data_IF_950188472454
#
_entry.id   IF_950188472454
#
_cell.length_a   1.000
_cell.length_b   1.000
_cell.length_c   1.000
_cell.angle_alpha   90.00
_cell.angle_beta   90.00
_cell.angle_gamma   90.00
#
_symmetry.space_group_name_H-M   'P 1'
#
loop_
_entity.id
_entity.type
_entity.pdbx_description
1 polymer ?
#
# COMPACT_ATOMS: atom_id res chain seq x y z
N UNK A 1 33.49 32.20 38.76
CA UNK A 1 33.49 34.01 39.33
C UNK A 1 34.91 33.50 40.00
N UNK A 2 35.77 34.60 40.13
CA UNK A 2 37.23 34.44 40.80
C UNK A 2 38.24 33.77 39.81
N UNK A 3 39.75 34.30 39.49
CA UNK A 3 40.33 35.43 40.14
C UNK A 3 41.47 35.52 39.11
N UNK A 4 41.28 37.18 38.99
CA UNK A 4 42.79 37.88 38.45
C UNK A 4 44.22 37.15 37.96
N UNK A 5 44.46 37.96 36.97
CA UNK A 5 46.09 38.04 37.05
C UNK A 5 46.51 38.71 35.68
N UNK A 6 47.03 40.12 35.95
CA UNK A 6 47.55 41.22 34.56
C UNK A 6 48.94 40.99 35.54
N UNK A 7 49.57 40.74 34.39
CA UNK A 7 51.23 41.00 34.61
C UNK A 7 51.69 41.25 32.96
N UNK A 8 51.87 42.47 32.81
CA UNK A 8 53.03 42.70 31.92
C UNK A 8 54.11 43.30 32.26
N UNK A 9 55.19 43.36 32.37
CA UNK A 9 56.21 44.03 33.23
C UNK A 9 57.68 43.57 32.29
N UNK A 10 58.12 43.97 31.36
CA UNK A 10 59.41 43.98 30.57
C UNK A 10 60.61 45.03 31.07
N UNK A 11 61.15 44.69 32.11
CA UNK A 11 62.36 45.91 32.03
C UNK A 11 63.38 44.91 31.93
N UNK A 12 64.32 45.74 31.27
CA UNK A 12 65.86 45.15 30.84
C UNK A 12 66.86 45.39 31.80
N UNK A 13 68.23 44.20 31.11
CA UNK A 13 69.11 44.75 31.18
C UNK A 13 70.28 43.99 30.97
N UNK A 14 71.52 44.02 30.26
CA UNK A 14 72.81 43.40 30.02
C UNK A 14 72.94 41.98 30.34
N UNK A 15 73.50 41.29 29.03
CA UNK A 15 74.64 41.43 28.67
C UNK A 15 75.88 40.20 29.03
N UNK A 16 76.26 39.11 28.24
CA UNK A 16 77.74 38.69 27.82
C UNK A 16 78.38 37.89 26.86
N UNK A 17 78.77 38.57 26.33
CA UNK A 17 79.66 37.95 25.32
C UNK A 17 80.96 36.96 26.06
N UNK A 18 81.29 35.85 25.52
CA UNK A 18 83.32 36.63 25.07
C UNK A 18 83.83 35.73 23.71
N UNK A 19 84.61 36.42 23.34
CA UNK A 19 85.57 36.87 22.64
C UNK A 19 86.46 35.78 22.75
N UNK A 20 86.95 35.53 21.58
CA UNK A 20 89.15 35.31 21.28
C UNK A 20 89.20 34.99 19.55
N UNK A 21 89.86 35.69 18.85
CA UNK A 21 90.61 36.08 18.86
C UNK A 21 91.21 36.91 17.77
N UNK A 22 91.92 37.96 17.02
CA UNK A 22 92.75 38.23 15.90
C UNK A 22 93.88 39.44 16.68
N UNK A 23 95.19 38.57 16.14
CA UNK A 23 96.07 39.75 15.96
C UNK A 23 96.32 40.68 15.82
N UNK A 24 96.50 41.97 17.01
CA UNK A 24 97.43 42.99 16.84
C UNK A 24 97.59 43.95 15.23
N UNK A 25 97.46 45.15 15.75
CA UNK A 25 98.58 46.32 15.05
C UNK A 25 98.37 47.41 15.65
N UNK A 26 99.68 48.30 16.78
CA UNK A 26 99.69 49.59 17.26
C UNK A 26 99.03 50.67 16.67
N UNK A 27 98.39 51.68 17.22
CA UNK A 27 97.83 53.00 17.35
C UNK A 27 99.15 53.88 17.11
N UNK A 28 99.36 54.75 16.47
CA UNK A 28 100.63 55.87 16.41
C UNK A 28 99.44 57.17 16.15
N UNK A 29 99.72 58.53 16.95
CA UNK A 29 98.73 59.36 17.04
C UNK A 29 99.68 60.43 15.70
N UNK A 30 98.41 61.26 15.33
CA UNK A 30 98.72 62.22 14.07
C UNK A 30 97.82 62.31 12.65
N UNK A 31 97.08 63.11 12.97
CA UNK A 31 96.43 64.23 11.54
C UNK A 31 96.37 63.18 9.96
N UNK A 32 95.24 63.16 10.23
CA UNK A 32 93.98 64.04 9.31
C UNK A 32 92.69 63.09 8.78
N UNK A 33 91.72 64.07 9.55
CA UNK A 33 90.14 64.53 8.49
C UNK A 33 89.51 63.17 8.13
N UNK A 34 88.39 62.49 8.39
CA UNK A 34 87.12 61.98 7.95
C UNK A 34 86.69 62.76 6.86
N UNK A 35 85.75 62.38 5.74
CA UNK A 35 84.87 63.21 5.04
C UNK A 35 84.13 61.79 4.68
N UNK A 36 82.33 62.41 4.99
CA UNK A 36 81.53 61.30 4.85
C UNK A 36 80.76 61.07 3.59
N UNK A 37 81.58 60.10 2.82
CA UNK A 37 80.66 59.34 1.82
C UNK A 37 81.74 57.96 1.43
N UNK A 38 80.91 56.70 1.90
CA UNK A 38 81.80 55.59 2.36
C UNK A 38 82.00 54.91 0.14
N UNK A 39 82.66 55.66 -0.30
CA UNK A 39 82.64 55.02 -1.48
C UNK A 39 84.07 54.15 -1.30
N UNK A 40 84.17 52.77 -1.43
CA UNK A 40 85.30 52.02 -1.06
C UNK A 40 86.22 52.68 -2.74
N UNK A 41 87.29 52.59 -2.67
CA UNK A 41 88.07 52.59 -3.79
C UNK A 41 88.31 51.56 -4.05
N UNK A 42 87.98 50.42 -4.73
CA UNK A 42 88.17 49.48 -5.41
C UNK A 42 89.65 49.55 -6.14
N UNK A 43 90.90 48.94 -6.00
CA UNK A 43 91.73 49.14 -6.80
C UNK A 43 91.80 48.26 -7.71
N UNK A 44 90.97 48.83 -9.01
CA UNK A 44 91.07 48.22 -10.33
C UNK A 44 92.47 47.54 -10.72
N UNK A 45 92.31 46.32 -10.46
CA UNK A 45 93.68 45.37 -11.17
C UNK A 45 93.41 46.14 -12.90
N UNK A 46 95.07 45.99 -13.61
CA UNK A 46 94.66 46.66 -14.62
C UNK A 46 94.59 45.83 -16.15
N UNK A 47 93.77 44.77 -15.83
CA UNK A 47 93.23 43.90 -17.35
C UNK A 47 92.04 43.14 -16.44
N UNK A 48 90.84 43.63 -16.72
CA UNK A 48 89.67 42.92 -16.76
C UNK A 48 89.50 42.58 -17.76
N UNK A 49 90.43 42.79 -19.22
CA UNK A 49 89.44 42.15 -20.40
C UNK A 49 90.01 41.07 -20.77
N UNK A 50 91.64 40.79 -20.31
CA UNK A 50 92.34 39.45 -19.85
C UNK A 50 91.33 38.51 -19.24
N UNK A 51 90.88 38.92 -18.08
CA UNK A 51 90.10 38.06 -17.02
C UNK A 51 88.96 37.88 -17.49
N UNK A 52 87.96 38.40 -18.34
CA UNK A 52 87.17 38.33 -19.35
C UNK A 52 87.15 37.24 -20.48
N UNK A 53 88.44 37.38 -21.53
CA UNK A 53 88.80 36.53 -22.35
C UNK A 53 89.58 35.01 -21.44
N UNK A 54 89.83 35.05 -20.51
CA UNK A 54 90.19 34.27 -19.55
C UNK A 54 88.70 32.86 -19.46
N UNK A 55 87.63 33.67 -18.94
CA UNK A 55 86.63 33.41 -18.13
C UNK A 55 85.77 32.70 -19.60
N UNK A 56 85.80 33.34 -20.76
CA UNK A 56 85.53 33.28 -22.59
C UNK A 56 85.64 31.79 -22.87
N UNK A 57 87.36 31.50 -22.74
CA UNK A 57 87.97 30.56 -23.40
C UNK A 57 87.60 29.32 -22.16
N UNK A 58 86.75 29.15 -21.32
CA UNK A 58 86.14 28.07 -20.32
C UNK A 58 85.04 27.46 -21.19
N UNK A 59 84.32 28.48 -21.95
CA UNK A 59 82.95 27.79 -22.69
C UNK A 59 82.60 27.47 -21.56
N UNK A 60 81.82 27.60 -20.76
CA UNK A 60 80.53 27.49 -19.76
C UNK A 60 79.59 27.37 -20.16
N UNK A 61 79.12 26.02 -20.20
CA UNK A 61 77.71 25.33 -20.80
C UNK A 61 77.15 26.26 -19.54
N UNK A 62 75.29 26.56 -20.13
CA UNK A 62 74.17 27.36 -19.24
C UNK A 62 74.41 26.34 -18.03
N UNK A 63 74.40 25.00 -17.90
CA UNK A 63 74.16 24.07 -16.81
C UNK A 63 75.32 24.44 -15.97
N UNK A 64 76.79 24.11 -16.31
CA UNK A 64 77.80 25.14 -15.44
C UNK A 64 78.05 26.31 -15.20
N UNK A 65 77.11 26.96 -15.49
CA UNK A 65 77.32 28.79 -15.26
C UNK A 65 75.66 28.33 -13.63
N UNK A 66 75.02 27.88 -14.26
CA UNK A 66 73.44 27.47 -12.93
C UNK A 66 74.56 26.73 -11.67
N UNK A 67 75.36 26.04 -11.70
CA UNK A 67 76.03 25.39 -10.80
C UNK A 67 77.11 26.45 -10.30
N UNK A 68 78.06 27.24 -10.69
CA UNK A 68 78.57 28.11 -10.30
C UNK A 68 78.02 28.36 -9.32
N UNK A 69 76.34 29.41 -9.57
CA UNK A 69 75.89 30.37 -9.27
C UNK A 69 75.06 29.31 -8.03
N UNK A 70 74.33 28.44 -8.09
CA UNK A 70 74.66 27.38 -6.61
C UNK A 70 75.49 27.40 -5.77
N UNK A 71 76.77 27.00 -6.24
CA UNK A 71 78.06 26.70 -5.61
C UNK A 71 78.27 28.50 -4.50
N UNK A 72 77.85 29.06 -5.59
CA UNK A 72 78.42 30.50 -4.69
C UNK A 72 77.60 30.51 -3.92
N UNK A 73 75.88 30.30 -4.14
CA UNK A 73 74.41 30.49 -2.85
C UNK A 73 75.44 29.66 -1.56
N UNK A 74 75.78 28.23 -1.88
CA UNK A 74 76.09 27.54 -0.91
C UNK A 74 76.88 28.11 -0.02
N UNK A 75 78.06 28.53 -0.53
CA UNK A 75 79.41 29.44 0.19
C UNK A 75 78.54 30.52 1.19
N UNK A 76 77.36 31.09 1.06
CA UNK A 76 76.87 31.81 1.32
C UNK A 76 77.01 33.84 0.62
N UNK A 77 77.63 33.79 -0.35
CA UNK A 77 77.63 34.60 -1.65
C UNK A 77 76.47 34.93 -2.21
N UNK A 78 76.07 36.02 -2.87
CA UNK A 78 74.50 36.60 -3.20
C UNK A 78 74.88 36.35 -4.82
N UNK A 79 74.86 35.31 -5.52
CA UNK A 79 74.57 36.06 -6.98
C UNK A 79 73.19 36.09 -7.67
N UNK A 80 72.57 35.95 -7.30
CA UNK A 80 71.21 35.72 -7.44
C UNK A 80 70.48 34.62 -8.15
N UNK A 81 69.24 34.33 -8.67
CA UNK A 81 68.77 32.99 -8.67
C UNK A 81 69.97 32.17 -9.78
N UNK A 82 69.98 31.40 -9.12
CA UNK A 82 70.84 30.02 -10.21
C UNK A 82 70.10 30.02 -11.69
N UNK A 83 69.76 30.91 -12.92
CA UNK A 83 69.53 31.15 -14.11
C UNK A 83 70.69 30.64 -14.74
N UNK A 84 71.59 30.72 -14.87
CA UNK A 84 72.54 30.55 -15.86
C UNK A 84 73.22 31.96 -16.43
N UNK A 85 72.69 33.00 -16.10
CA UNK A 85 73.23 34.16 -16.52
C UNK A 85 74.41 34.76 -15.39
N UNK A 86 75.28 35.14 -15.79
CA UNK A 86 76.39 35.56 -15.00
C UNK A 86 76.06 37.45 -15.11
N UNK A 87 75.30 37.75 -14.81
CA UNK A 87 74.62 39.34 -14.35
C UNK A 87 75.37 39.77 -13.54
N UNK A 88 75.09 41.22 -13.25
CA UNK A 88 75.87 42.17 -12.08
C UNK A 88 76.20 41.36 -10.61
N UNK A 89 74.51 41.05 -10.19
CA UNK A 89 74.79 40.06 -8.99
C UNK A 89 75.84 39.04 -8.79
N UNK A 90 75.92 38.38 -9.50
CA UNK A 90 76.63 37.08 -9.92
C UNK A 90 78.27 37.37 -10.39
N UNK A 91 78.71 38.55 -10.84
CA UNK A 91 79.65 39.24 -10.98
C UNK A 91 80.51 39.40 -9.40
N UNK A 92 79.22 40.06 -8.89
CA UNK A 92 79.62 40.57 -7.60
C UNK A 92 80.09 39.81 -6.45
N UNK A 93 79.87 38.76 -6.77
CA UNK A 93 79.03 37.23 -5.92
C UNK A 93 80.53 36.68 -6.09
N UNK A 94 81.32 36.36 -7.71
CA UNK A 94 82.15 36.02 -7.42
C UNK A 94 83.83 37.19 -7.39
N UNK A 95 83.63 38.26 -7.38
CA UNK A 95 84.35 39.64 -6.48
C UNK A 95 84.52 39.41 -5.19
N UNK A 96 83.49 38.93 -4.69
CA UNK A 96 83.36 38.68 -3.06
C UNK A 96 84.66 37.81 -3.01
N UNK A 97 84.29 36.11 -3.39
CA UNK A 97 84.61 34.84 -3.01
C UNK A 97 86.19 35.27 -3.56
N UNK A 98 86.33 36.11 -4.57
CA UNK A 98 87.88 36.49 -4.85
C UNK A 98 88.65 37.14 -4.04
N UNK A 99 87.90 38.18 -3.21
CA UNK A 99 88.35 39.12 -2.74
C UNK A 99 88.55 38.14 -1.00
N UNK A 100 87.94 37.75 -0.76
CA UNK A 100 88.08 36.72 0.37
C UNK A 100 88.87 35.84 0.34
N UNK A 101 89.28 35.36 -0.99
CA UNK A 101 90.73 33.86 -1.23
C UNK A 101 91.40 34.87 -1.23
N UNK A 102 91.79 36.05 -1.50
CA UNK A 102 93.02 36.56 -2.01
C UNK A 102 93.40 36.72 -3.14
N UNK A 103 92.60 36.40 -4.67
CA UNK A 103 92.96 36.68 -5.70
C UNK A 103 92.59 37.86 -6.33
N UNK A 104 92.88 38.20 -7.13
CA UNK A 104 92.85 39.40 -8.28
C UNK A 104 91.50 39.34 -8.25
N UNK A 105 90.58 40.59 -8.25
CA UNK A 105 89.23 40.87 -7.99
C UNK A 105 88.44 41.49 -9.31
N UNK A 106 88.06 40.32 -10.07
CA UNK A 106 88.05 40.74 -11.29
C UNK A 106 86.60 40.50 -11.76
N UNK A 107 85.90 39.90 -10.61
CA UNK A 107 84.47 39.12 -11.20
C UNK A 107 84.12 38.67 -11.96
N UNK A 108 85.43 37.98 -12.67
CA UNK A 108 85.27 36.76 -13.57
C UNK A 108 86.57 35.74 -13.63
N UNK A 109 85.80 34.13 -13.38
CA UNK A 109 86.22 32.96 -12.95
C UNK A 109 87.36 32.67 -13.85
N UNK A 110 88.16 31.98 -13.04
CA UNK A 110 89.41 31.41 -14.22
C UNK A 110 88.87 29.35 -13.94
N UNK A 111 89.61 28.45 -14.42
CA UNK A 111 89.32 27.21 -14.42
C UNK A 111 89.34 26.63 -13.08
N UNK A 112 90.33 27.32 -12.72
CA UNK A 112 90.98 26.61 -11.51
C UNK A 112 90.09 26.78 -9.96
N UNK A 113 89.49 28.23 -10.17
CA UNK A 113 88.89 29.02 -9.62
C UNK A 113 87.29 28.24 -9.45
N UNK A 114 87.11 27.85 -10.74
CA UNK A 114 85.69 26.98 -11.16
C UNK A 114 86.07 25.89 -10.32
N UNK A 115 86.92 25.13 -10.36
CA UNK A 115 87.50 24.00 -9.92
C UNK A 115 87.06 23.85 -8.11
N UNK A 116 87.71 25.14 -7.83
CA UNK A 116 87.95 25.20 -6.32
C UNK A 116 86.83 25.71 -5.37
N UNK A 117 85.66 26.78 -6.30
CA UNK A 117 84.54 26.46 -5.60
C UNK A 117 83.70 25.56 -5.43
N UNK A 118 83.57 24.43 -7.04
CA UNK A 118 82.68 23.51 -6.58
C UNK A 118 83.15 22.63 -5.77
N UNK A 119 84.31 22.45 -5.46
CA UNK A 119 84.71 21.45 -3.93
C UNK A 119 84.28 21.82 -3.20
N UNK A 120 84.33 23.59 -2.83
CA UNK A 120 84.22 24.33 -1.36
C UNK A 120 82.60 24.05 -1.52
N UNK A 121 81.66 24.13 -2.01
CA UNK A 121 80.81 24.07 -2.08
C UNK A 121 79.67 22.67 -1.87
N UNK A 122 80.70 21.28 -2.50
CA UNK A 122 80.75 19.99 -2.29
C UNK A 122 80.65 19.61 -0.96
N UNK A 123 82.05 20.51 -0.05
CA UNK A 123 82.47 20.30 1.23
C UNK A 123 81.13 21.11 2.28
N UNK A 124 81.18 21.84 1.84
CA UNK A 124 79.70 23.10 2.56
C UNK A 124 78.52 21.66 2.72
N UNK A 125 77.96 21.57 1.23
CA UNK A 125 76.66 20.87 1.49
C UNK A 125 76.42 19.31 2.07
N UNK A 126 77.83 18.96 2.41
CA UNK A 126 78.35 17.95 2.91
C UNK A 126 78.56 18.09 4.64
N UNK A 127 78.22 19.14 5.12
CA UNK A 127 78.82 19.83 6.46
C UNK A 127 77.30 20.02 6.84
N UNK A 128 76.81 20.92 6.31
CA UNK A 128 75.23 21.20 6.10
C UNK A 128 73.98 19.54 6.54
N UNK A 129 74.75 18.95 5.49
CA UNK A 129 73.86 17.55 5.82
C UNK A 129 74.12 17.13 7.10
N UNK A 130 75.83 16.66 7.48
CA UNK A 130 76.06 16.43 8.54
C UNK A 130 74.91 16.69 9.68
N UNK A 131 75.41 17.95 9.78
CA UNK A 131 74.92 18.58 10.81
C UNK A 131 73.45 18.72 10.56
N UNK A 132 72.26 18.78 9.60
CA UNK A 132 70.94 18.55 9.87
C UNK A 132 70.57 17.10 10.65
N UNK A 133 71.55 16.05 9.50
CA UNK A 133 71.15 14.60 10.29
C UNK A 133 71.29 14.84 12.14
N UNK A 134 72.22 15.21 12.34
CA UNK A 134 73.12 15.22 13.66
C UNK A 134 71.88 16.13 14.32
N UNK A 135 71.50 16.86 13.99
CA UNK A 135 69.72 17.63 15.36
C UNK A 135 68.97 16.31 14.98
N UNK A 136 68.52 15.93 13.62
CA UNK A 136 67.41 14.86 13.50
C UNK A 136 67.74 13.59 14.43
N UNK A 137 68.69 13.05 14.70
CA UNK A 137 69.10 11.86 15.27
C UNK A 137 69.17 12.39 16.71
N UNK A 138 69.06 13.69 17.37
CA UNK A 138 69.04 13.92 18.33
C UNK A 138 67.64 14.59 18.99
N UNK A 139 66.89 14.88 18.24
CA UNK A 139 65.01 14.96 18.13
C UNK A 139 64.81 13.73 18.15
N UNK A 140 65.05 12.99 17.35
CA UNK A 140 64.73 11.45 17.49
C UNK A 140 65.58 11.00 18.97
N UNK A 141 66.11 10.69 19.46
CA UNK A 141 66.48 10.24 20.76
C UNK A 141 65.82 11.17 21.49
N UNK A 142 65.69 12.54 21.72
CA UNK A 142 64.84 12.86 23.02
C UNK A 142 63.11 12.80 23.06
N UNK A 143 62.81 12.45 21.61
CA UNK A 143 61.79 12.15 21.50
C UNK A 143 61.48 10.42 21.59
N UNK A 144 62.35 9.82 21.87
CA UNK A 144 62.55 8.10 22.32
C UNK A 144 62.57 8.17 23.69
N UNK A 145 63.34 9.01 24.35
CA UNK A 145 63.85 9.03 25.67
C UNK A 145 62.69 9.70 26.11
N UNK A 146 61.66 10.73 25.80
CA UNK A 146 60.92 11.28 26.19
C UNK A 146 59.41 9.77 26.32
N UNK A 147 59.23 9.42 25.48
CA UNK A 147 58.31 7.96 25.40
C UNK A 147 58.65 6.87 26.64
N UNK A 148 59.68 6.27 26.57
CA UNK A 148 60.50 5.82 27.05
C UNK A 148 60.30 6.10 28.71
N UNK A 149 60.29 7.39 29.08
CA UNK A 149 59.77 7.88 30.49
C UNK A 149 58.20 8.30 30.64
N UNK A 150 57.58 7.98 29.83
CA UNK A 150 55.86 8.97 29.73
C UNK A 150 55.20 7.32 29.24
N UNK A 151 55.25 7.04 27.91
CA UNK A 151 54.29 6.35 27.18
C UNK A 151 54.71 5.24 27.22
N UNK A 152 55.73 4.69 27.33
CA UNK A 152 56.39 3.26 27.19
C UNK A 152 55.30 1.78 28.93
N UNK A 153 55.27 3.24 29.66
CA UNK A 153 54.78 2.69 30.53
C UNK A 153 53.18 1.98 30.13
N UNK A 154 52.86 2.33 29.21
CA UNK A 154 51.21 2.97 28.72
C UNK A 154 50.43 2.72 29.52
N UNK A 155 50.49 4.20 30.32
CA UNK A 155 49.50 4.52 31.36
C UNK A 155 48.75 6.04 30.33
N UNK A 156 47.29 5.52 30.98
CA UNK A 156 46.60 7.06 30.10
C UNK A 156 47.37 8.44 30.06
N UNK A 157 47.73 8.80 31.51
CA UNK A 157 48.37 9.81 31.48
C UNK A 157 49.61 9.75 31.14
N UNK A 158 50.68 9.12 30.94
CA UNK A 158 51.97 9.03 29.96
C UNK A 158 51.53 9.25 28.59
N UNK A 159 51.15 8.25 28.44
CA UNK A 159 50.43 8.43 26.92
C UNK A 159 50.05 9.83 26.15
N UNK A 160 48.56 10.03 27.05
CA UNK A 160 48.50 11.55 26.62
C UNK A 160 49.80 12.67 26.64
N UNK A 161 50.34 12.57 27.71
CA UNK A 161 51.67 13.68 27.62
C UNK A 161 52.22 13.71 26.56
N UNK A 162 52.51 12.36 25.88
CA UNK A 162 53.35 11.90 25.12
C UNK A 162 52.91 12.71 23.88
N UNK A 163 52.05 12.84 23.50
CA UNK A 163 51.37 12.76 22.35
C UNK A 163 50.74 14.59 22.54
N UNK A 164 50.94 15.24 23.60
CA UNK A 164 51.23 16.93 23.76
C UNK A 164 51.91 17.18 23.33
N UNK A 165 53.07 16.52 23.44
CA UNK A 165 55.21 17.40 23.40
C UNK A 165 55.45 16.64 21.90
N UNK A 166 54.47 15.38 21.25
CA UNK A 166 55.12 15.13 20.11
C UNK A 166 53.94 14.44 19.91
N UNK A 167 53.39 14.98 18.65
CA UNK A 167 51.52 14.88 17.98
C UNK A 167 52.01 14.31 16.83
N UNK A 168 53.08 14.52 16.35
CA UNK A 168 53.70 13.52 15.06
C UNK A 168 54.87 12.83 15.27
N UNK A 169 55.28 11.98 16.42
CA UNK A 169 56.73 11.70 16.86
C UNK A 169 56.68 10.21 16.35
N UNK A 170 57.85 9.65 16.57
CA UNK A 170 57.79 8.17 16.04
C UNK A 170 56.85 7.51 16.52
N UNK A 171 56.47 7.31 17.58
CA UNK A 171 55.81 6.47 19.03
C UNK A 171 54.20 7.03 18.79
N UNK A 172 53.26 8.33 18.33
CA UNK A 172 52.50 8.69 18.53
C UNK A 172 51.21 7.92 18.02
N UNK A 173 51.59 7.32 16.80
CA UNK A 173 50.87 6.07 16.05
C UNK A 173 50.64 4.97 17.38
N UNK A 174 51.80 4.26 18.34
CA UNK A 174 51.46 3.43 18.90
C UNK A 174 50.89 3.85 20.39
N UNK A 175 51.13 4.81 20.80
CA UNK A 175 50.35 5.88 21.82
C UNK A 175 49.22 5.73 21.73
N UNK A 176 48.37 6.34 20.43
CA UNK A 176 46.88 6.62 20.54
C UNK A 176 46.34 4.75 20.13
N UNK A 177 47.37 3.93 19.44
CA UNK A 177 46.42 2.59 19.54
C UNK A 177 46.27 1.99 21.13
N UNK A 178 47.10 2.18 22.28
CA UNK A 178 47.39 1.63 23.40
C UNK A 178 45.79 2.47 23.61
N UNK A 179 45.98 3.86 23.58
CA UNK A 179 44.70 5.01 24.26
C UNK A 179 43.65 4.25 24.20
N UNK A 180 43.54 4.12 23.03
CA UNK A 180 42.09 3.36 21.95
C UNK A 180 41.55 2.07 22.61
N UNK A 181 42.83 1.00 22.93
CA UNK A 181 42.33 -0.37 23.48
C UNK A 181 42.25 -0.50 24.53
N UNK A 182 42.82 0.69 25.66
CA UNK A 182 42.36 1.56 27.32
C UNK A 182 40.84 1.37 27.34
N UNK A 183 40.26 2.65 25.99
CA UNK A 183 39.10 2.79 25.84
C UNK A 183 38.15 1.76 25.85
N UNK A 184 38.71 0.37 24.90
CA UNK A 184 38.00 -0.66 24.50
C UNK A 184 37.76 -1.54 25.87
N UNK A 185 38.92 -1.54 26.57
CA UNK A 185 38.73 -2.61 27.63
C UNK A 185 37.54 -2.12 28.72
N UNK A 186 38.10 -0.60 28.68
CA UNK A 186 36.95 0.42 30.10
C UNK A 186 35.65 0.02 29.90
N UNK A 187 35.52 0.44 28.34
CA UNK A 187 33.84 0.19 27.87
C UNK A 187 33.10 -1.60 28.20
N UNK A 188 34.01 -2.21 27.93
CA UNK A 188 33.61 -3.82 28.12
C UNK A 188 33.55 -4.16 29.02
N UNK A 189 34.71 -3.05 30.12
CA UNK A 189 34.15 -3.81 31.42
C UNK A 189 32.86 -3.21 32.10
N UNK A 190 32.91 -1.73 31.69
CA UNK A 190 31.45 -1.09 31.87
C UNK A 190 30.48 -1.67 31.73
N UNK A 191 30.31 -2.11 30.16
CA UNK A 191 29.24 -3.30 30.06
C UNK A 191 29.03 -4.48 31.05
N UNK A 192 30.37 -4.99 31.15
CA UNK A 192 30.11 -6.02 31.62
C UNK A 192 29.46 -6.03 33.13
N UNK A 193 29.66 -4.96 33.65
CA UNK A 193 29.55 -4.49 35.07
C UNK A 193 27.93 -4.07 34.92
N UNK A 194 27.13 -3.27 33.88
CA UNK A 194 25.99 -3.34 33.59
C UNK A 194 25.17 -4.32 33.35
N UNK A 195 26.08 -5.51 32.89
CA UNK A 195 25.08 -6.76 32.59
C UNK A 195 25.04 -7.17 33.94
N UNK A 196 26.22 -7.30 34.85
CA UNK A 196 25.47 -8.17 36.43
C UNK A 196 24.75 -7.55 37.23
N UNK A 197 24.77 -6.31 36.87
CA UNK A 197 23.73 -5.11 37.51
C UNK A 197 22.34 -5.46 36.82
N UNK A 198 22.39 -5.89 35.96
CA UNK A 198 20.86 -6.18 34.81
C UNK A 198 20.52 -7.95 35.71
N UNK A 199 21.39 -8.57 35.46
CA UNK A 199 21.19 -9.93 36.10
C UNK A 199 21.02 -10.25 37.60
N UNK A 200 21.79 -9.12 38.30
CA UNK A 200 21.03 -9.48 39.81
C UNK A 200 19.90 -8.60 39.88
N UNK A 201 19.64 -7.78 39.49
CA UNK A 201 18.07 -6.94 39.49
C UNK A 201 16.77 -8.21 39.17
N UNK A 202 17.24 -8.72 37.81
CA UNK A 202 16.21 -9.56 37.31
C UNK A 202 16.36 -10.79 38.14
N UNK A 203 17.17 -10.99 38.87
CA UNK A 203 17.41 -11.92 40.24
C UNK A 203 16.10 -11.75 41.50
N UNK A 204 16.66 -9.98 41.78
CA UNK A 204 15.92 -9.71 42.95
C UNK A 204 14.56 -9.40 42.42
N UNK A 205 13.92 -9.25 41.15
CA UNK A 205 12.31 -8.38 40.87
C UNK A 205 11.36 -9.56 40.25
N UNK A 206 12.05 -10.10 38.94
CA UNK A 206 11.79 -10.54 37.95
C UNK A 206 11.62 -12.03 37.98
N UNK A 207 12.36 -12.59 38.76
CA UNK A 207 12.81 -13.92 39.05
C UNK A 207 11.64 -14.80 39.61
N UNK A 208 11.06 -14.65 40.39
CA UNK A 208 9.92 -14.97 40.99
C UNK A 208 8.43 -15.20 39.72
N UNK A 209 8.34 -14.16 38.61
CA UNK A 209 7.64 -14.27 37.52
C UNK A 209 6.22 -13.09 37.88
N UNK A 210 6.28 -12.39 39.41
CA UNK A 210 5.13 -11.69 39.76
C UNK A 210 5.39 -10.74 38.36
N UNK A 211 3.51 -9.99 38.02
CA UNK A 211 3.52 -8.84 37.20
C UNK A 211 4.39 -7.71 37.99
N UNK A 212 3.82 -7.35 39.25
CA UNK A 212 5.24 -6.38 39.90
C UNK A 212 6.42 -6.16 39.20
N UNK A 213 7.30 -7.15 39.98
CA UNK A 213 8.23 -7.40 39.54
C UNK A 213 8.83 -7.56 38.18
N UNK A 214 8.40 -8.34 37.61
CA UNK A 214 8.41 -8.38 35.74
C UNK A 214 8.38 -6.49 35.30
N UNK A 215 7.04 -5.97 35.74
CA UNK A 215 7.04 -4.51 35.28
C UNK A 215 8.21 -3.84 36.31
N UNK A 216 8.51 -3.56 37.25
CA UNK A 216 9.51 -2.92 37.44
C UNK A 216 10.70 -3.10 36.92
N UNK A 217 11.27 -4.38 36.46
CA UNK A 217 12.14 -5.17 35.97
C UNK A 217 12.93 -4.07 34.72
N UNK A 218 11.22 -4.34 34.27
CA UNK A 218 11.24 -3.64 32.65
C UNK A 218 11.75 -2.50 32.37
N UNK A 219 11.18 -1.32 33.50
CA UNK A 219 10.98 0.03 33.61
C UNK A 219 12.17 0.84 33.91
N UNK A 220 13.39 -0.48 34.33
CA UNK A 220 14.58 -0.15 35.10
C UNK A 220 15.53 -0.71 33.64
N UNK A 221 15.21 -2.11 33.04
CA UNK A 221 15.96 -2.21 31.89
C UNK A 221 14.98 -2.52 30.84
N UNK A 222 14.64 -2.06 30.34
CA UNK A 222 13.74 -2.22 28.90
C UNK A 222 14.63 -2.51 28.20
N UNK A 223 15.32 -2.23 27.75
CA UNK A 223 16.29 -3.37 26.52
C UNK A 223 17.40 -4.29 27.27
N UNK A 224 17.35 -4.71 28.65
CA UNK A 224 17.89 -5.46 29.19
C UNK A 224 18.00 -6.82 28.79
N UNK A 225 18.66 -8.06 29.29
CA UNK A 225 19.46 -8.74 29.01
C UNK A 225 17.27 -10.32 29.04
N UNK A 226 16.92 -9.83 29.85
CA UNK A 226 15.62 -10.35 29.98
C UNK A 226 14.16 -9.96 30.25
N UNK A 227 14.49 -8.35 28.91
CA UNK A 227 13.48 -7.38 29.17
C UNK A 227 12.80 -8.73 28.10
N UNK A 228 12.56 -9.55 26.78
CA UNK A 228 12.06 -10.36 26.57
C UNK A 228 11.35 -11.08 26.85
N UNK A 229 12.31 -12.01 28.17
CA UNK A 229 11.64 -13.04 29.09
C UNK A 229 10.17 -12.64 30.13
N UNK A 230 10.59 -11.17 30.38
CA UNK A 230 9.84 -10.54 30.93
C UNK A 230 8.52 -10.28 30.73
N UNK A 231 8.45 -9.88 29.51
CA UNK A 231 7.08 -9.79 28.19
C UNK A 231 6.50 -10.47 27.74
N UNK A 232 7.58 -11.95 27.82
CA UNK A 232 6.83 -13.10 27.66
C UNK A 232 5.85 -13.90 28.70
N UNK A 233 6.22 -13.47 29.59
CA UNK A 233 5.88 -13.70 31.12
C UNK A 233 4.63 -13.06 31.78
N UNK A 234 4.67 -11.96 31.60
CA UNK A 234 3.55 -10.87 31.51
C UNK A 234 2.47 -11.23 30.42
N UNK A 235 2.39 -11.65 29.28
CA UNK A 235 1.96 -11.99 28.20
C UNK A 235 1.22 -13.33 28.69
N UNK A 236 1.83 -14.49 29.22
CA UNK A 236 1.52 -15.70 29.61
C UNK A 236 0.40 -15.13 30.38
N UNK A 237 0.52 -14.90 31.69
CA UNK A 237 -0.12 -14.54 32.79
C UNK A 237 -1.17 -13.93 32.22
N UNK A 238 -1.58 -13.05 31.65
CA UNK A 238 -2.75 -12.42 31.07
C UNK A 238 -3.80 -13.58 30.11
N UNK A 239 -2.96 -14.07 29.52
CA UNK A 239 -3.61 -15.26 28.49
C UNK A 239 -4.20 -16.48 29.68
N UNK A 240 -3.50 -16.57 31.07
CA UNK A 240 -3.65 -17.25 31.94
C UNK A 240 -5.43 -16.91 32.42
N UNK A 241 -5.42 -15.55 32.65
CA UNK A 241 -6.72 -14.59 33.10
C UNK A 241 -7.72 -15.11 32.40
N UNK A 242 -7.07 -14.54 31.00
CA UNK A 242 -8.34 -14.70 29.66
C UNK A 242 -8.97 -16.14 29.56
N UNK A 243 -7.79 -17.03 29.88
CA UNK A 243 -8.32 -18.96 29.72
C UNK A 243 -9.23 -18.91 31.35
N UNK A 244 -9.29 -17.91 32.14
CA UNK A 244 -9.71 -18.46 33.45
C UNK A 244 -11.23 -18.08 33.05
N UNK A 245 -11.64 -16.68 33.09
CA UNK A 245 -12.27 -16.17 32.50
C UNK A 245 -13.54 -16.31 31.19
N UNK A 246 -12.64 -16.60 30.37
CA UNK A 246 -13.46 -17.65 29.06
C UNK A 246 -13.98 -18.83 29.83
N UNK A 247 -13.80 -19.35 30.73
CA UNK A 247 -14.28 -20.96 31.56
C UNK A 247 -15.35 -20.72 32.45
N UNK A 248 -15.41 -18.97 33.10
CA UNK A 248 -16.30 -18.84 33.99
C UNK A 248 -17.59 -17.82 33.21
N UNK A 249 -17.09 -17.66 32.01
CA UNK A 249 -18.09 -16.45 31.21
C UNK A 249 -18.84 -17.62 29.67
N UNK A 250 -17.39 -17.47 28.89
CA UNK A 250 -17.98 -17.87 27.25
C UNK A 250 -18.02 -19.46 26.87
N UNK A 251 -17.41 -20.15 28.03
CA UNK A 251 -16.96 -21.90 27.26
C UNK A 251 -18.46 -22.22 27.68
N UNK A 252 -19.80 -21.37 28.25
CA UNK A 252 -20.81 -22.49 27.78
C UNK A 252 -21.48 -22.45 26.56
N UNK A 253 -21.19 -21.34 25.80
CA UNK A 253 -21.89 -20.92 24.56
C UNK A 253 -23.11 -20.00 24.45
N UNK A 254 -23.25 -19.71 25.89
CA UNK A 254 -24.65 -18.46 25.94
C UNK A 254 -24.13 -17.27 25.31
N UNK A 255 -24.83 -16.61 25.05
CA UNK A 255 -25.08 -14.94 24.00
C UNK A 255 -24.48 -14.40 25.37
N UNK A 256 -25.04 -14.53 26.11
CA UNK A 256 -24.97 -13.29 27.67
C UNK A 256 -23.48 -14.05 28.04
N UNK A 257 -22.83 -14.76 28.18
CA UNK A 257 -21.25 -15.23 28.66
C UNK A 257 -20.68 -14.82 27.47
N UNK A 258 -21.04 -15.16 26.19
CA UNK A 258 -19.76 -14.83 24.89
C UNK A 258 -20.04 -13.19 24.82
N UNK A 259 -20.77 -12.70 25.05
CA UNK A 259 -20.74 -11.40 25.07
C UNK A 259 -20.12 -10.56 26.36
N UNK A 260 -20.11 -11.14 27.41
CA UNK A 260 -19.26 -10.64 28.67
C UNK A 260 -17.83 -10.54 27.93
N UNK A 261 -17.70 -11.72 27.89
CA UNK A 261 -16.38 -12.68 27.51
C UNK A 261 -15.39 -11.25 26.63
N UNK A 262 -16.23 -11.27 25.56
CA UNK A 262 -15.77 -10.09 24.46
C UNK A 262 -15.71 -9.00 24.59
N UNK A 263 -16.64 -8.21 25.72
CA UNK A 263 -16.33 -7.27 26.46
C UNK A 263 -14.78 -6.99 27.04
N UNK A 264 -14.72 -7.87 28.21
CA UNK A 264 -13.12 -7.99 28.49
C UNK A 264 -11.84 -8.20 27.88
N UNK A 265 -12.49 -9.27 27.18
CA UNK A 265 -11.21 -9.89 26.10
C UNK A 265 -11.61 -9.88 24.86
N UNK A 266 -11.80 -8.42 24.05
CA UNK A 266 -12.09 -8.53 23.08
C UNK A 266 -11.37 -8.55 21.95
N UNK A 267 -9.57 -8.71 21.89
CA UNK A 267 -8.53 -9.45 21.24
C UNK A 267 -8.33 -11.07 22.00
N UNK A 268 -8.70 -11.15 22.74
CA UNK A 268 -8.50 -12.55 24.03
C UNK A 268 -7.89 -13.45 22.73
N UNK A 269 -7.77 -14.48 23.25
CA UNK A 269 -7.08 -16.19 23.08
C UNK A 269 -8.58 -16.72 22.50
N UNK A 270 -9.54 -16.61 22.99
CA UNK A 270 -11.17 -16.88 22.55
C UNK A 270 -12.00 -15.99 21.83
N UNK A 271 -11.74 -14.95 21.74
CA UNK A 271 -12.51 -14.07 21.10
C UNK A 271 -12.81 -14.22 19.51
N UNK A 272 -12.17 -14.88 18.82
CA UNK A 272 -12.34 -15.14 17.32
C UNK A 272 -13.66 -16.62 17.99
N UNK A 273 -13.33 -17.48 18.60
CA UNK A 273 -13.98 -18.81 19.26
C UNK A 273 -15.52 -18.04 19.52
N UNK A 274 -15.60 -17.05 20.47
CA UNK A 274 -16.49 -16.23 20.96
C UNK A 274 -17.70 -15.48 19.86
N UNK A 275 -16.84 -15.05 19.31
CA UNK A 275 -17.71 -14.33 18.04
C UNK A 275 -18.57 -15.29 17.33
N UNK A 276 -17.78 -15.99 16.59
CA UNK A 276 -18.44 -17.47 15.54
C UNK A 276 -19.07 -17.82 16.80
N UNK A 277 -19.38 -18.38 17.79
CA UNK A 277 -20.29 -19.14 18.63
C UNK A 277 -21.60 -17.90 18.92
N UNK A 278 -21.44 -17.07 19.06
CA UNK A 278 -22.24 -15.77 19.71
C UNK A 278 -23.20 -16.12 18.25
N UNK A 279 -22.84 -15.38 16.92
CA UNK A 279 -22.88 -15.08 15.54
C UNK A 279 -24.17 -16.64 15.66
N UNK A 280 -24.02 -17.76 15.90
CA UNK A 280 -24.95 -19.26 15.66
C UNK A 280 -25.53 -19.34 16.64
N UNK A 281 -25.24 -18.53 18.20
CA UNK A 281 -26.58 -18.68 18.94
C UNK A 281 -27.52 -18.05 18.58
N UNK A 282 -27.27 -16.21 18.25
CA UNK A 282 -28.15 -15.14 17.58
C UNK A 282 -28.85 -15.43 16.30
N UNK A 283 -28.20 -16.45 15.52
CA UNK A 283 -28.83 -16.72 14.33
C UNK A 283 -29.38 -17.82 14.52
N UNK A 284 -29.69 -18.87 15.87
CA UNK A 284 -30.86 -19.84 15.52
C UNK A 284 -31.95 -18.89 16.84
N UNK A 285 -31.80 -18.38 17.34
CA UNK A 285 -32.17 -17.21 18.13
C UNK A 285 -33.25 -16.57 17.14
N UNK A 286 -32.98 -15.62 16.12
CA UNK A 286 -33.31 -14.67 14.77
C UNK A 286 -34.26 -16.18 14.01
N UNK A 287 -33.97 -17.12 13.56
CA UNK A 287 -34.42 -18.10 13.00
C UNK A 287 -35.90 -18.28 13.84
N UNK A 288 -35.92 -19.20 15.28
CA UNK A 288 -36.76 -19.29 16.01
C UNK A 288 -38.22 -18.27 16.12
N UNK A 289 -37.39 -16.98 16.45
CA UNK A 289 -38.16 -15.81 16.37
C UNK A 289 -39.17 -15.66 15.21
N UNK A 290 -38.21 -15.69 14.30
CA UNK A 290 -39.34 -15.65 12.38
C UNK A 290 -40.15 -16.98 12.38
N UNK A 291 -39.73 -18.07 12.61
CA UNK A 291 -40.81 -19.31 12.76
C UNK A 291 -42.03 -18.88 13.54
N UNK A 292 -41.99 -18.59 15.21
CA UNK A 292 -42.99 -18.14 15.55
C UNK A 292 -43.72 -17.07 15.38
N UNK A 293 -43.53 -16.42 14.59
CA UNK A 293 -44.45 -15.11 13.65
C UNK A 293 -44.77 -15.64 12.43
N UNK A 294 -44.33 -16.52 11.43
CA UNK A 294 -44.97 -17.32 10.63
C UNK A 294 -45.93 -18.06 11.08
N UNK A 295 -45.70 -18.94 12.38
CA UNK A 295 -46.61 -19.97 13.29
C UNK A 295 -47.77 -19.36 13.44
N UNK A 296 -47.50 -18.07 14.37
CA UNK A 296 -48.56 -17.65 14.83
C UNK A 296 -49.27 -16.77 13.95
N UNK A 297 -49.22 -16.27 12.69
CA UNK A 297 -49.93 -15.52 11.33
C UNK A 297 -50.58 -17.06 10.82
N UNK A 298 -50.04 -17.98 10.85
CA UNK A 298 -50.34 -19.06 9.81
C UNK A 298 -50.99 -19.11 8.47
N UNK A 299 -50.71 -17.85 7.69
CA UNK A 299 -50.82 -17.57 6.54
C UNK A 299 -49.83 -17.87 5.80
N UNK A 300 -50.14 -17.87 3.79
CA UNK A 300 -49.28 -17.82 3.19
C UNK A 300 -47.97 -16.90 2.81
N UNK A 301 -48.40 -16.31 3.21
CA UNK A 301 -47.45 -14.46 3.36
C UNK A 301 -46.36 -15.14 4.73
N UNK A 302 -47.12 -15.31 5.83
CA UNK A 302 -46.05 -15.43 6.64
C UNK A 302 -45.14 -16.72 6.63
N UNK A 303 -45.37 -17.79 5.51
CA UNK A 303 -44.59 -18.73 5.62
C UNK A 303 -43.41 -18.43 4.30
N UNK A 304 -44.12 -17.96 3.64
CA UNK A 304 -43.04 -17.29 2.14
C UNK A 304 -42.02 -16.40 3.13
N UNK A 305 -42.99 -15.15 3.89
CA UNK A 305 -41.53 -14.41 4.08
C UNK A 305 -40.33 -15.45 5.35
N UNK A 306 -40.82 -16.00 6.05
CA UNK A 306 -39.79 -16.84 7.08
C UNK A 306 -38.85 -17.14 5.70
N UNK A 307 -39.53 -18.29 5.11
CA UNK A 307 -38.53 -18.95 3.75
C UNK A 307 -37.46 -18.33 3.22
N UNK A 308 -37.94 -16.93 2.93
CA UNK A 308 -37.30 -16.18 2.39
C UNK A 308 -36.17 -15.44 3.39
N UNK A 309 -36.11 -15.40 4.81
CA UNK A 309 -35.05 -14.95 5.48
C UNK A 309 -34.43 -15.91 5.69
N UNK A 310 -34.88 -17.12 6.49
CA UNK A 310 -34.09 -18.11 6.88
C UNK A 310 -33.91 -19.30 5.56
N UNK A 311 -33.35 -19.05 4.79
CA UNK A 311 -33.61 -20.60 3.63
C UNK A 311 -32.55 -21.67 4.27
N UNK A 312 -32.08 -21.61 4.69
CA UNK A 312 -31.74 -22.57 5.60
C UNK A 312 -31.36 -22.61 6.81
N UNK A 313 -32.41 -22.25 7.76
CA UNK A 313 -33.11 -21.74 8.77
C UNK A 313 -33.45 -23.77 9.39
N UNK A 314 -33.58 -23.90 10.56
CA UNK A 314 -34.42 -25.44 11.18
C UNK A 314 -35.81 -25.91 11.02
N UNK A 315 -36.53 -24.83 10.65
CA UNK A 315 -37.95 -24.61 10.31
C UNK A 315 -38.82 -24.54 8.72
N UNK A 316 -37.48 -25.31 8.19
CA UNK A 316 -37.56 -24.52 6.33
C UNK A 316 -38.59 -25.80 5.97
N UNK A 317 -38.02 -27.05 6.38
CA UNK A 317 -38.95 -27.92 5.92
C UNK A 317 -40.22 -28.11 6.71
N UNK A 318 -40.71 -27.51 7.77
CA UNK A 318 -41.75 -27.82 8.21
C UNK A 318 -43.06 -26.52 7.47
N UNK A 319 -42.31 -25.46 7.10
CA UNK A 319 -42.49 -24.27 6.87
C UNK A 319 -42.94 -24.47 5.61
N UNK A 320 -42.35 -25.38 4.46
CA UNK A 320 -42.34 -25.63 3.30
C UNK A 320 -44.14 -26.32 3.35
N UNK A 321 -44.01 -27.24 3.86
CA UNK A 321 -45.08 -28.42 4.15
C UNK A 321 -46.29 -27.57 4.56
N UNK A 322 -46.31 -26.91 5.60
CA UNK A 322 -47.59 -26.08 6.02
C UNK A 322 -48.02 -25.01 4.93
N UNK A 323 -47.48 -24.25 4.36
CA UNK A 323 -47.69 -23.53 2.83
C UNK A 323 -47.70 -24.22 1.91
N UNK A 324 -47.62 -25.61 1.70
CA UNK A 324 -48.52 -26.42 0.90
C UNK A 324 -49.47 -26.36 0.93
N UNK A 325 -50.07 -26.81 2.56
CA UNK A 325 -51.33 -27.37 2.91
C UNK A 325 -52.19 -26.09 2.92
N UNK A 326 -51.58 -24.79 3.10
CA UNK A 326 -52.55 -23.48 3.21
C UNK A 326 -52.92 -23.59 1.43
N UNK A 327 -51.74 -23.37 0.38
CA UNK A 327 -52.22 -23.27 -1.00
C UNK A 327 -52.89 -23.92 -1.34
N UNK A 328 -53.02 -25.10 -1.39
CA UNK A 328 -54.05 -26.24 -1.30
C UNK A 328 -55.65 -26.09 -0.85
N UNK A 329 -55.50 -26.04 0.74
CA UNK A 329 -56.95 -25.57 1.14
C UNK A 329 -57.55 -23.92 0.33
N UNK A 330 -56.76 -23.42 0.03
CA UNK A 330 -57.00 -22.16 -0.24
C UNK A 330 -57.58 -22.30 -1.99
N UNK A 331 -56.95 -22.80 -2.45
CA UNK A 331 -57.29 -22.95 -3.65
C UNK A 331 -58.59 -23.95 -3.71
N UNK A 332 -58.32 -25.28 -3.16
CA UNK A 332 -59.52 -25.86 -3.52
C UNK A 332 -61.32 -24.73 -2.51
N UNK A 333 -61.33 -24.37 -1.79
CA UNK A 333 -62.24 -23.28 -1.32
C UNK A 333 -62.72 -22.33 -2.31
N UNK A 334 -61.66 -21.84 -3.32
CA UNK A 334 -61.81 -20.89 -4.27
C UNK A 334 -63.06 -21.73 -5.33
N UNK A 335 -62.34 -23.22 -5.69
CA UNK A 335 -63.29 -24.17 -6.81
C UNK A 335 -63.99 -24.23 -6.01
N UNK A 336 -64.73 -24.66 -4.68
CA UNK A 336 -65.40 -24.81 -4.14
C UNK A 336 -66.58 -24.14 -3.92
N UNK A 337 -65.81 -22.23 -3.86
CA UNK A 337 -67.16 -21.28 -3.65
C UNK A 337 -67.39 -21.03 -5.30
N UNK A 338 -66.66 -21.07 -6.03
CA UNK A 338 -66.84 -21.11 -7.65
C UNK A 338 -68.30 -21.96 -8.07
N UNK A 339 -67.81 -23.39 -7.61
CA UNK A 339 -68.63 -24.63 -7.88
C UNK A 339 -70.22 -23.78 -7.46
N UNK A 340 -70.16 -23.93 -5.81
CA UNK A 340 -71.50 -23.08 -5.03
C UNK A 340 -72.32 -21.74 -6.06
N UNK A 341 -71.34 -21.20 -6.52
CA UNK A 341 -71.87 -20.27 -7.42
C UNK A 341 -72.62 -20.64 -8.45
N UNK A 342 -72.04 -21.46 -9.28
CA UNK A 342 -72.26 -21.96 -10.38
C UNK A 342 -73.50 -22.75 -10.57
N UNK A 343 -73.52 -23.80 -9.68
CA UNK A 343 -74.31 -24.18 -9.07
C UNK A 343 -76.20 -23.45 -8.83
N UNK A 344 -75.81 -22.48 -7.86
CA UNK A 344 -76.79 -21.75 -7.33
C UNK A 344 -77.88 -20.70 -8.38
N UNK A 345 -77.05 -20.13 -9.39
CA UNK A 345 -77.29 -19.82 -10.63
C UNK A 345 -77.97 -20.82 -11.75
N UNK A 346 -77.15 -21.63 -11.62
CA UNK A 346 -78.01 -23.03 -12.35
C UNK A 346 -78.34 -22.79 -13.77
N UNK A 347 -77.16 -21.86 -14.53
CA UNK A 347 -77.24 -21.41 -15.98
C UNK A 347 -76.20 -22.36 -16.67
N UNK A 348 -76.76 -22.21 -18.33
CA UNK A 348 -75.55 -22.37 -19.25
C UNK A 348 -73.96 -21.64 -18.78
N UNK A 349 -74.21 -20.54 -18.79
CA UNK A 349 -73.30 -19.37 -18.78
C UNK A 349 -72.34 -19.73 -17.91
N UNK A 350 -72.92 -19.81 -16.28
CA UNK A 350 -71.94 -20.59 -15.11
C UNK A 350 -71.49 -21.42 -15.21
N UNK A 351 -72.20 -22.92 -15.52
CA UNK A 351 -70.91 -23.93 -15.74
C UNK A 351 -70.04 -23.60 -16.61
N UNK A 352 -70.41 -23.21 -18.42
CA UNK A 352 -69.10 -22.38 -19.11
C UNK A 352 -68.36 -21.86 -18.55
N UNK A 353 -68.50 -20.97 -17.40
CA UNK A 353 -67.33 -20.34 -16.87
C UNK A 353 -66.80 -20.93 -15.64
N UNK A 354 -67.48 -21.68 -14.83
CA UNK A 354 -66.31 -22.74 -14.06
C UNK A 354 -65.46 -23.26 -14.70
N UNK A 355 -66.29 -24.50 -15.69
CA UNK A 355 -65.50 -25.18 -16.45
C UNK A 355 -64.10 -24.82 -17.02
N UNK A 356 -64.66 -23.32 -17.85
CA UNK A 356 -63.18 -22.65 -18.04
C UNK A 356 -62.35 -22.30 -17.26
N UNK A 357 -62.46 -21.65 -16.00
CA UNK A 357 -61.99 -21.74 -14.98
C UNK A 357 -61.10 -22.62 -14.19
N UNK A 358 -61.59 -23.95 -13.62
CA UNK A 358 -61.39 -25.12 -13.35
C UNK A 358 -62.02 -26.36 -14.07
N UNK A 359 -60.92 -26.76 -15.23
CA UNK A 359 -61.47 -27.98 -15.88
C UNK A 359 -61.32 -28.87 -15.75
N UNK A 360 -60.30 -29.10 -14.90
CA UNK A 360 -59.84 -30.42 -14.18
C UNK A 360 -60.19 -30.29 -12.32
N UNK A 361 -61.47 -30.01 -12.50
CA UNK A 361 -62.06 -29.74 -10.96
C UNK A 361 -63.15 -31.24 -10.81
N UNK A 362 -63.16 -31.72 -9.36
CA UNK A 362 -63.79 -32.48 -8.85
C UNK A 362 -65.22 -32.75 -9.32
N UNK A 363 -65.65 -31.32 -9.08
CA UNK A 363 -67.14 -31.10 -10.14
C UNK A 363 -67.10 -30.80 -11.91
N UNK A 364 -66.09 -30.92 -12.20
CA UNK A 364 -65.98 -30.71 -13.84
C UNK A 364 -66.78 -31.81 -14.38
N UNK A 365 -67.24 -33.15 -13.99
CA UNK A 365 -67.97 -34.01 -14.38
C UNK A 365 -69.55 -33.65 -14.38
N UNK A 366 -69.86 -33.36 -13.31
CA UNK A 366 -71.47 -32.67 -12.72
C UNK A 366 -71.52 -31.33 -13.51
N UNK A 367 -70.69 -30.49 -13.78
CA UNK A 367 -70.63 -28.89 -14.61
C UNK A 367 -70.99 -29.38 -15.64
N UNK A 368 -70.45 -30.47 -16.47
CA UNK A 368 -70.59 -30.89 -17.77
C UNK A 368 -72.05 -31.51 -17.95
N UNK A 369 -72.31 -32.43 -17.08
CA UNK A 369 -73.81 -32.98 -17.38
C UNK A 369 -74.91 -31.80 -17.40
N UNK A 370 -74.71 -31.30 -16.23
CA UNK A 370 -75.57 -30.16 -16.15
C UNK A 370 -75.80 -29.04 -17.37
N UNK A 371 -74.48 -28.51 -17.51
CA UNK A 371 -74.64 -27.68 -19.05
C UNK A 371 -75.40 -28.36 -20.52
N UNK A 372 -75.52 -30.01 -20.20
CA UNK A 372 -75.80 -30.34 -20.97
C UNK A 372 -77.37 -30.70 -21.03
N UNK A 373 -77.72 -30.75 -20.08
CA UNK A 373 -78.86 -30.68 -19.25
C UNK A 373 -80.26 -29.26 -20.00
N UNK A 374 -79.45 -28.42 -19.30
CA UNK A 374 -79.77 -26.99 -19.62
C UNK A 374 -80.13 -26.60 -21.21
N UNK A 375 -78.55 -27.22 -21.58
CA UNK A 375 -78.76 -26.80 -23.56
C UNK A 375 -79.83 -27.75 -24.04
N UNK A 376 -80.67 -28.95 -23.43
CA UNK A 376 -81.20 -29.38 -24.02
C UNK A 376 -83.25 -29.38 -23.68
N UNK A 377 -83.06 -28.28 -22.45
CA UNK A 377 -84.19 -28.03 -21.84
C UNK A 377 -84.60 -26.45 -22.33
N UNK A 378 -83.57 -26.04 -22.63
CA UNK A 378 -83.80 -24.42 -24.06
C UNK A 378 -84.18 -24.93 -25.01
N UNK A 379 -85.54 -24.66 -25.53
CA UNK A 379 -85.73 -24.93 -27.23
C UNK A 379 -84.86 -23.65 -27.38
N UNK A 380 -84.60 -24.86 -28.80
CA UNK A 380 -83.87 -23.73 -29.73
C UNK A 380 -84.03 -22.93 -30.25
N UNK A 381 -83.50 -21.91 -30.34
CA UNK A 381 -83.91 -20.09 -30.71
C UNK A 381 -84.69 -20.60 -32.19
N UNK A 382 -85.88 -20.51 -32.50
CA UNK A 382 -86.31 -20.44 -33.98
C UNK A 382 -86.61 -18.80 -34.14
N UNK A 383 -85.26 -18.82 -35.25
CA UNK A 383 -85.65 -17.78 -36.09
C UNK A 383 -86.45 -16.31 -35.47
N UNK A 384 -85.77 -15.35 -35.86
CA UNK A 384 -86.18 -13.76 -35.32
C UNK A 384 -87.55 -13.50 -36.36
N UNK A 385 -88.40 -12.78 -34.93
CA UNK A 385 -89.80 -12.37 -35.24
C UNK A 385 -89.88 -11.76 -36.72
N UNK A 386 -88.78 -10.96 -37.59
CA UNK A 386 -88.96 -10.40 -38.47
C UNK A 386 -88.72 -11.19 -39.97
N UNK A 387 -88.64 -12.51 -39.48
CA UNK A 387 -88.48 -13.64 -40.41
C UNK A 387 -89.56 -14.19 -40.81
N UNK A 388 -90.30 -14.41 -39.77
CA UNK A 388 -91.93 -15.44 -39.46
C UNK A 388 -93.20 -14.24 -40.12
N UNK A 389 -92.88 -12.91 -39.17
CA UNK A 389 -93.48 -11.75 -40.57
C UNK A 389 -93.55 -11.49 -41.69
N UNK A 390 -92.54 -11.52 -42.16
CA UNK A 390 -92.10 -11.60 -43.67
C UNK A 390 -92.56 -12.74 -44.29
N UNK A 391 -92.41 -14.06 -43.80
CA UNK A 391 -93.25 -15.58 -44.25
C UNK A 391 -94.85 -15.34 -44.21
N UNK A 392 -95.14 -14.74 -43.16
CA UNK A 392 -96.79 -14.75 -42.97
C UNK A 392 -97.04 -13.33 -43.83
N UNK A 393 -96.48 -12.45 -44.15
CA UNK A 393 -96.74 -10.86 -45.15
C UNK A 393 -96.70 -11.88 -46.29
N UNK A 394 -96.19 -13.05 -46.83
CA UNK A 394 -95.53 -13.73 -48.42
C UNK A 394 -96.53 -14.68 -48.13
N UNK A 395 -97.01 -14.79 -47.29
CA UNK A 395 -98.42 -16.09 -46.99
C UNK A 395 -99.53 -15.68 -47.59
N UNK A 396 -99.81 -14.39 -47.17
CA UNK A 396 -101.18 -13.29 -47.15
C UNK A 396 -101.31 -12.49 -48.29
N UNK A 397 -100.03 -12.59 -48.81
CA UNK A 397 -100.06 -11.83 -50.49
C UNK A 397 -100.79 -12.85 -51.42
N UNK A 398 -100.08 -13.93 -51.01
CA UNK A 398 -99.69 -14.97 -52.09
C UNK A 398 -101.70 -15.74 -51.87
N UNK A 399 -102.24 -16.25 -50.67
CA UNK A 399 -103.00 -16.78 -50.43
C UNK A 399 -104.52 -15.97 -50.61
N UNK A 400 -104.68 -14.40 -50.38
CA UNK A 400 -105.48 -13.95 -50.07
C UNK A 400 -107.06 -14.22 -49.29
N UNK A 401 -108.09 -13.99 -49.97
CA UNK A 401 -109.22 -14.96 -49.49
C UNK A 401 -109.64 -16.15 -50.72
N UNK A 402 -108.09 -16.59 -51.39
CA UNK A 402 -108.32 -17.66 -51.94
C UNK A 402 -108.71 -19.39 -51.29
N UNK A 403 -109.94 -19.63 -51.41
CA UNK A 403 -109.70 -21.17 -50.59
C UNK A 403 -109.67 -21.92 -51.25
N UNK A 404 -109.27 -21.92 -53.20
CA UNK A 404 -109.05 -22.72 -53.42
C UNK A 404 -107.28 -23.35 -54.03
N UNK A 405 -106.37 -21.89 -53.16
CA UNK A 405 -105.27 -22.36 -53.54
C UNK A 405 -104.66 -22.64 -52.05
N UNK A 406 -105.39 -22.11 -50.83
CA UNK A 406 -104.98 -22.96 -49.74
C UNK A 406 -105.02 -24.65 -49.69
N UNK A 407 -106.66 -24.63 -50.29
CA UNK A 407 -106.65 -26.09 -50.46
C UNK A 407 -105.24 -27.08 -51.24
N UNK A 408 -105.01 -26.19 -52.31
CA UNK A 408 -104.27 -26.93 -53.13
C UNK A 408 -102.67 -27.28 -52.55
N UNK A 409 -102.37 -25.87 -51.61
CA UNK A 409 -101.30 -26.39 -50.76
C UNK A 409 -101.50 -27.21 -49.70
N UNK A 410 -102.54 -27.57 -48.71
CA UNK A 410 -102.93 -28.73 -48.28
C UNK A 410 -102.61 -29.95 -48.79
N UNK A 411 -102.88 -30.37 -49.80
CA UNK A 411 -103.00 -31.15 -51.00
C UNK A 411 -100.99 -31.44 -51.14
N UNK A 412 -101.05 -30.74 -51.87
CA UNK A 412 -99.17 -30.53 -52.11
C UNK A 412 -98.59 -31.05 -50.53
N UNK A 413 -98.79 -30.91 -49.49
CA UNK A 413 -98.64 -31.13 -48.38
C UNK A 413 -98.88 -32.74 -48.24
N UNK A 414 -99.70 -33.15 -48.21
CA UNK A 414 -100.41 -34.13 -48.14
C UNK A 414 -99.79 -35.23 -49.15
N UNK A 415 -99.64 -34.82 -50.43
CA UNK A 415 -98.33 -35.48 -51.84
C UNK A 415 -97.08 -35.96 -50.99
N UNK A 416 -96.11 -34.50 -50.59
CA UNK A 416 -95.46 -34.83 -50.09
C UNK A 416 -95.25 -35.64 -48.67
N UNK A 417 -95.90 -36.39 -48.52
CA UNK A 417 -95.85 -37.04 -46.97
C UNK A 417 -96.17 -36.37 -45.95
N UNK A 418 -96.30 -35.34 -45.33
CA UNK A 418 -96.66 -34.29 -44.30
C UNK A 418 -98.43 -34.75 -44.38
N UNK A 419 -99.16 -34.15 -42.84
CA UNK A 419 -100.08 -34.49 -42.43
C UNK A 419 -101.01 -33.00 -42.61
N UNK A 420 -101.17 -32.07 -43.43
CA UNK A 420 -101.72 -30.99 -42.78
C UNK A 420 -103.12 -30.95 -42.43
N UNK A 421 -103.95 -32.29 -41.86
CA UNK A 421 -105.25 -32.28 -41.82
C UNK A 421 -106.55 -32.57 -42.87
N UNK A 422 -107.43 -32.22 -42.75
CA UNK A 422 -109.07 -31.77 -43.28
C UNK A 422 -108.41 -31.09 -44.92
N UNK A 423 -108.42 -31.50 -46.15
CA UNK A 423 -108.16 -30.70 -46.96
C UNK A 423 -109.46 -29.57 -47.05
N UNK A 424 -109.79 -28.45 -46.33
CA UNK A 424 -110.58 -27.34 -46.50
C UNK A 424 -110.00 -25.95 -46.78
N UNK A 425 -109.11 -25.82 -47.01
CA UNK A 425 -108.92 -24.49 -47.54
C UNK A 425 -108.49 -23.56 -46.27
N UNK A 426 -108.41 -24.36 -45.32
CA UNK A 426 -108.22 -23.13 -43.96
C UNK A 426 -106.82 -23.92 -43.62
N UNK A 427 -105.96 -22.86 -43.32
CA UNK A 427 -104.81 -22.81 -43.03
C UNK A 427 -104.45 -22.72 -41.23
N UNK A 428 -104.86 -24.65 -40.65
CA UNK A 428 -104.77 -24.27 -39.45
C UNK A 428 -103.64 -24.83 -38.81
N UNK A 429 -103.98 -25.11 -37.72
CA UNK A 429 -102.26 -24.99 -36.99
C UNK A 429 -102.02 -26.72 -37.15
N UNK A 430 -102.64 -27.85 -37.88
CA UNK A 430 -102.58 -28.91 -38.04
C UNK A 430 -101.37 -28.60 -39.51
N UNK A 431 -101.95 -27.69 -40.55
CA UNK A 431 -101.48 -27.28 -41.83
C UNK A 431 -100.29 -26.71 -41.07
N UNK A 432 -100.19 -25.54 -40.62
CA UNK A 432 -98.92 -24.88 -39.74
C UNK A 432 -97.80 -26.02 -39.74
N UNK A 433 -97.91 -27.19 -38.98
CA UNK A 433 -97.03 -28.08 -38.11
C UNK A 433 -96.64 -28.82 -39.58
N UNK A 434 -97.56 -29.48 -40.08
CA UNK A 434 -97.18 -29.56 -41.80
C UNK A 434 -96.09 -29.05 -42.34
N UNK A 435 -96.02 -27.61 -42.50
CA UNK A 435 -95.63 -26.49 -43.29
C UNK A 435 -94.21 -26.88 -42.22
N UNK A 436 -93.43 -26.94 -41.17
CA UNK A 436 -92.90 -26.44 -40.04
C UNK A 436 -92.08 -27.75 -40.41
N UNK A 437 -92.50 -28.63 -40.64
CA UNK A 437 -91.94 -30.29 -40.76
C UNK A 437 -91.11 -30.44 -42.14
N UNK A 438 -92.25 -29.78 -43.04
CA UNK A 438 -91.31 -29.52 -44.89
C UNK A 438 -90.52 -28.28 -44.47
N UNK A 439 -90.41 -27.69 -43.65
CA UNK A 439 -89.00 -26.16 -43.98
C UNK A 439 -87.66 -27.24 -42.59
N UNK A 440 -87.95 -27.90 -41.96
CA UNK A 440 -87.13 -28.10 -41.16
C UNK A 440 -86.53 -29.44 -42.48
N UNK A 441 -87.24 -30.03 -42.78
CA UNK A 441 -86.26 -31.42 -44.11
C UNK A 441 -85.49 -30.78 -44.64
N UNK A 442 -86.22 -29.30 -45.61
CA UNK A 442 -85.42 -28.36 -46.42
C UNK A 442 -84.23 -28.31 -45.60
N UNK A 443 -84.19 -27.91 -44.28
CA UNK A 443 -83.17 -26.85 -44.17
C UNK A 443 -83.24 -25.67 -44.01
N UNK A 444 -84.80 -25.37 -44.14
CA UNK A 444 -84.70 -23.61 -44.35
C UNK A 444 -85.01 -22.85 -42.80
N UNK A 445 -85.54 -22.04 -42.71
CA UNK A 445 -85.69 -20.80 -42.11
C UNK A 445 -87.29 -21.68 -41.26
N UNK A 446 -87.34 -22.59 -40.21
CA UNK A 446 -88.86 -22.92 -39.60
C UNK A 446 -89.88 -21.52 -38.87
N UNK A 447 -90.36 -20.90 -40.06
CA UNK A 447 -91.32 -19.91 -40.32
C UNK A 447 -92.59 -21.05 -39.21
N UNK A 448 -92.92 -21.75 -40.43
CA UNK A 448 -94.57 -22.57 -39.85
C UNK A 448 -95.61 -21.27 -41.11
N UNK A 449 -95.11 -20.30 -41.75
CA UNK A 449 -95.55 -19.95 -43.01
C UNK A 449 -95.36 -20.11 -43.96
N UNK A 450 -96.09 -20.36 -45.28
CA UNK A 450 -95.11 -21.07 -46.55
C UNK A 450 -94.91 -18.97 -47.14
N UNK A 451 -93.73 -19.32 -47.66
CA UNK A 451 -92.39 -18.42 -48.06
C UNK A 451 -92.44 -18.30 -49.60
N UNK A 452 -92.02 -18.01 -50.54
CA UNK A 452 -91.69 -18.04 -51.56
C UNK A 452 -90.86 -19.26 -52.21
N UNK A 453 -90.26 -19.89 -51.66
CA UNK A 453 -89.38 -21.23 -51.51
C UNK A 453 -90.22 -22.27 -51.56
N UNK A 454 -91.14 -22.54 -50.14
CA UNK A 454 -91.75 -23.26 -49.65
C UNK A 454 -93.05 -23.42 -50.59
N UNK A 455 -93.47 -22.39 -51.26
CA UNK A 455 -94.52 -22.40 -52.17
C UNK A 455 -93.83 -22.66 -53.29
N UNK A 456 -92.87 -22.55 -53.84
CA UNK A 456 -92.39 -23.19 -55.28
C UNK A 456 -92.44 -24.91 -55.27
N UNK A 457 -91.59 -25.35 -53.60
CA UNK A 457 -91.82 -26.92 -53.34
C UNK A 457 -93.38 -27.40 -53.31
N UNK A 458 -94.43 -26.48 -52.99
CA UNK A 458 -96.01 -27.40 -53.20
C UNK A 458 -96.57 -27.20 -54.22
N UNK A 459 -95.87 -25.80 -55.07
CA UNK A 459 -96.40 -25.98 -56.57
C UNK A 459 -95.96 -27.11 -57.58
N UNK A 460 -94.63 -27.46 -57.48
CA UNK A 460 -94.44 -28.43 -57.87
C UNK A 460 -94.79 -29.82 -57.80
N UNK A 461 -95.28 -29.81 -56.93
CA UNK A 461 -95.95 -30.99 -56.54
C UNK A 461 -97.60 -31.23 -56.32
N UNK A 462 -98.06 -29.63 -56.82
CA UNK A 462 -99.35 -29.76 -57.58
C UNK A 462 -99.94 -29.62 -58.51
N UNK A 463 -98.71 -29.57 -59.73
CA UNK A 463 -99.12 -30.05 -61.20
C UNK A 463 -99.33 -31.57 -61.60
#
# INVERSE_FOLDING_TARGET
MDIRACIILGVGALAMTPAIGAPRGTVIDGLATVQPNGAILVQYSPDLDAARRVENRLSLSYSKRRALQRDLSTLGYSPGSADGVLGRRSRQAIARWQNDRGYDVTGYITGNQLYEIGRLADEERERLARDDRAQERERAQQDKAFWQSTGALGSTWGLNRYLERYPNGAYARDARRQLSAQEENARRDQQAAQERDDRAYWRATGSAGSVSGLNDYLRRYPKGIYAADARRQLAAQRDAEDRAYWQRTGARGDADGLRRYLREYPDGVYAGTARRQLEEVERASRDGADWVRAERSDTIAGYREYLRRNPNGAYVSIAERRLSDLEYQTRTAREDAAWRDADRIHTLQGYRTFLRHYPNSRYASTARARLGDLAAATPLPDHTNAQIERARQYEESLLGPNPSLSMQMEQGLRKLGYQPGPIDGVIDEQTRDAIRALQRKLGRTVTGYVDADTYQILRSEMR
#
